data_IF_180345394893
#
_entry.id   IF_180345394893
#
_cell.length_a   1.000
_cell.length_b   1.000
_cell.length_c   1.000
_cell.angle_alpha   90.00
_cell.angle_beta   90.00
_cell.angle_gamma   90.00
#
_symmetry.space_group_name_H-M   'P 1'
#
loop_
_entity.id
_entity.type
_entity.pdbx_description
1 polymer ?
#
# COMPACT_ATOMS: atom_id res chain seq x y z
N UNK A 1 -14.12 31.90 -13.15
CA UNK A 1 -14.23 31.34 -14.10
C UNK A 1 -15.86 31.19 -14.76
N UNK A 2 -16.05 32.82 -15.49
CA UNK A 2 -17.28 32.94 -16.10
C UNK A 2 -17.07 32.03 -17.24
N UNK A 3 -17.51 31.13 -17.25
CA UNK A 3 -17.79 30.19 -18.70
C UNK A 3 -18.75 30.62 -19.14
N UNK A 4 -18.73 31.10 -20.79
CA UNK A 4 -19.74 31.60 -21.77
C UNK A 4 -20.85 32.39 -21.43
N UNK A 5 -20.66 33.23 -20.23
CA UNK A 5 -21.44 34.14 -19.91
C UNK A 5 -22.83 33.90 -19.09
N UNK A 6 -23.15 32.20 -18.61
CA UNK A 6 -24.13 31.64 -17.69
C UNK A 6 -23.53 31.62 -16.70
N UNK A 7 -24.27 32.02 -15.68
CA UNK A 7 -24.05 31.71 -14.11
C UNK A 7 -24.50 30.27 -14.07
N UNK A 8 -23.82 29.54 -13.59
CA UNK A 8 -24.19 27.95 -12.95
C UNK A 8 -24.79 28.27 -12.16
N UNK A 9 -25.98 27.49 -11.58
CA UNK A 9 -26.59 27.18 -10.80
C UNK A 9 -25.97 26.83 -9.57
N UNK A 10 -25.79 27.09 -8.18
CA UNK A 10 -25.04 26.30 -7.19
C UNK A 10 -25.19 25.00 -6.77
N UNK A 11 -26.23 24.30 -7.38
CA UNK A 11 -26.47 22.82 -7.04
C UNK A 11 -25.49 22.45 -8.55
N UNK A 12 -25.73 22.72 -9.95
CA UNK A 12 -24.77 21.88 -10.24
C UNK A 12 -23.30 22.73 -10.37
N UNK A 13 -22.51 23.67 -9.92
CA UNK A 13 -21.84 24.20 -9.17
C UNK A 13 -21.20 22.68 -8.47
N UNK A 14 -21.85 22.81 -7.05
CA UNK A 14 -21.81 21.59 -6.11
C UNK A 14 -21.59 20.11 -6.87
N UNK A 15 -22.52 19.50 -7.51
CA UNK A 15 -22.69 18.49 -8.29
C UNK A 15 -21.27 18.38 -9.22
N UNK A 16 -20.49 19.45 -9.55
CA UNK A 16 -19.60 18.75 -10.60
C UNK A 16 -18.13 19.19 -9.79
N UNK A 17 -18.16 19.91 -9.07
CA UNK A 17 -17.15 19.56 -7.67
C UNK A 17 -16.77 18.45 -6.86
N UNK A 18 -18.09 17.59 -6.41
CA UNK A 18 -18.20 16.84 -5.77
C UNK A 18 -17.36 17.00 -4.38
N UNK A 19 -16.34 16.11 -4.32
CA UNK A 19 -14.93 15.62 -2.80
C UNK A 19 -13.89 16.35 -3.32
N UNK A 20 -13.97 16.76 -4.84
CA UNK A 20 -12.38 17.28 -5.39
C UNK A 20 -11.55 18.30 -4.34
N UNK A 21 -12.33 19.47 -3.15
CA UNK A 21 -11.83 20.12 -2.31
C UNK A 21 -10.89 19.54 -1.64
N UNK A 22 -11.77 18.75 -0.58
CA UNK A 22 -11.13 17.53 0.24
C UNK A 22 -10.21 16.73 0.01
N UNK A 23 -10.35 16.06 -0.93
CA UNK A 23 -9.68 15.19 -1.89
C UNK A 23 -8.07 16.33 -2.26
N UNK A 24 -7.92 17.26 -2.86
CA UNK A 24 -6.95 17.91 -2.89
C UNK A 24 -6.11 18.76 -2.01
N UNK A 25 -6.70 18.31 -1.15
CA UNK A 25 -5.91 18.73 0.37
C UNK A 25 -4.61 17.82 0.45
N UNK A 26 -4.69 16.86 0.04
CA UNK A 26 -3.90 15.80 0.06
C UNK A 26 -2.37 15.73 -0.84
N UNK A 27 -3.06 16.58 -2.17
CA UNK A 27 -2.17 16.81 -3.56
C UNK A 27 -1.71 18.29 -3.55
N UNK A 28 -2.16 18.96 -3.01
CA UNK A 28 -1.77 20.82 -2.72
C UNK A 28 -0.04 20.98 -2.90
N UNK A 29 0.33 20.33 -2.03
CA UNK A 29 1.89 20.34 -1.69
C UNK A 29 2.49 20.15 -3.04
N UNK A 30 2.25 18.96 -3.52
CA UNK A 30 2.64 18.17 -4.63
C UNK A 30 2.24 19.27 -6.12
N UNK A 31 0.82 19.87 -6.15
CA UNK A 31 0.74 20.99 -7.33
C UNK A 31 1.73 22.05 -7.39
N UNK A 32 1.73 22.64 -6.20
CA UNK A 32 3.01 23.56 -5.89
C UNK A 32 4.09 23.53 -6.39
N UNK A 33 4.68 22.23 -5.90
CA UNK A 33 6.10 21.48 -6.74
C UNK A 33 5.97 21.33 -8.22
N UNK A 34 5.19 21.04 -8.31
CA UNK A 34 5.15 20.92 -10.01
C UNK A 34 4.86 22.41 -10.77
N UNK A 35 3.75 23.50 -9.76
CA UNK A 35 3.92 24.35 -10.01
C UNK A 35 4.91 25.25 -10.23
N UNK A 36 6.52 24.98 -9.31
CA UNK A 36 7.69 25.58 -9.17
C UNK A 36 8.51 25.46 -10.56
N UNK A 37 8.52 23.67 -10.94
CA UNK A 37 9.19 23.20 -11.91
C UNK A 37 8.76 23.95 -13.10
N UNK A 38 7.36 24.21 -13.46
CA UNK A 38 6.49 24.73 -14.65
C UNK A 38 7.46 26.05 -14.89
N UNK A 39 7.24 27.00 -13.51
CA UNK A 39 7.48 28.57 -13.74
C UNK A 39 9.49 28.07 -13.96
N UNK A 40 9.98 27.51 -13.51
CA UNK A 40 11.34 27.68 -14.18
C UNK A 40 11.15 27.10 -15.88
N UNK A 41 10.70 26.03 -15.95
CA UNK A 41 10.44 25.53 -17.34
C UNK A 41 9.88 27.09 -18.12
N UNK A 42 9.13 27.80 -17.92
CA UNK A 42 8.70 28.81 -18.62
C UNK A 42 9.54 29.88 -18.42
N UNK A 43 10.79 29.81 -17.69
CA UNK A 43 11.58 30.49 -17.97
C UNK A 43 13.06 30.26 -18.48
N UNK A 44 13.33 28.96 -18.63
CA UNK A 44 14.14 28.59 -19.39
C UNK A 44 13.73 28.69 -21.03
N UNK A 45 12.27 28.73 -20.96
CA UNK A 45 11.89 29.51 -22.69
C UNK A 45 11.45 30.49 -23.00
N UNK A 46 11.82 31.75 -22.22
CA UNK A 46 12.05 33.00 -22.37
C UNK A 46 10.99 33.70 -21.83
N UNK A 47 9.45 33.22 -21.42
CA UNK A 47 8.02 33.62 -21.46
C UNK A 47 8.11 34.44 -20.08
N UNK A 48 8.77 33.97 -19.11
CA UNK A 48 8.89 34.87 -17.74
C UNK A 48 10.55 35.21 -17.66
N UNK A 49 10.92 36.15 -17.59
CA UNK A 49 12.16 37.06 -17.28
C UNK A 49 12.70 35.92 -15.45
N UNK A 50 13.77 36.17 -15.47
CA UNK A 50 14.40 35.84 -14.19
C UNK A 50 13.79 36.37 -12.86
N UNK A 51 13.55 37.62 -12.65
CA UNK A 51 12.90 38.61 -11.63
C UNK A 51 11.46 37.89 -11.47
N UNK A 52 10.52 37.87 -12.47
CA UNK A 52 9.51 37.56 -12.49
C UNK A 52 9.21 36.21 -12.10
N UNK A 53 10.07 35.23 -12.27
CA UNK A 53 10.35 33.71 -12.34
C UNK A 53 10.95 33.55 -10.79
N UNK A 54 11.61 34.15 -10.18
CA UNK A 54 11.82 34.45 -8.78
C UNK A 54 10.86 34.75 -7.94
N UNK A 55 10.33 35.64 -8.31
CA UNK A 55 8.90 36.78 -7.24
C UNK A 55 7.57 35.36 -7.50
N UNK A 56 7.20 34.67 -8.39
CA UNK A 56 6.43 33.90 -8.63
C UNK A 56 6.91 32.44 -7.55
N UNK A 57 7.99 31.90 -7.40
CA UNK A 57 8.58 30.92 -6.68
C UNK A 57 8.35 31.38 -5.30
N UNK A 58 8.71 32.81 -4.94
CA UNK A 58 8.82 32.77 -3.65
C UNK A 58 7.44 32.97 -2.79
N UNK A 59 6.42 33.46 -4.09
CA UNK A 59 5.10 33.63 -3.42
C UNK A 59 4.76 31.83 -3.13
N UNK A 60 4.89 31.07 -4.47
CA UNK A 60 4.68 29.37 -4.35
C UNK A 60 5.31 28.86 -3.15
N UNK A 61 6.48 28.93 -2.64
CA UNK A 61 7.20 28.52 -1.09
C UNK A 61 5.95 29.08 0.15
N UNK A 62 5.95 30.70 -0.17
CA UNK A 62 5.21 31.04 0.72
C UNK A 62 3.59 30.20 1.15
N UNK A 63 2.88 30.19 -0.41
CA UNK A 63 1.61 29.30 -0.04
C UNK A 63 1.76 28.15 0.51
N UNK A 64 2.88 27.09 0.30
CA UNK A 64 2.86 26.12 0.63
C UNK A 64 3.65 25.67 2.08
N UNK A 65 3.80 26.69 2.90
CA UNK A 65 4.38 27.32 4.41
C UNK A 65 3.11 28.03 4.69
N UNK A 66 2.17 28.67 4.55
CA UNK A 66 0.57 29.14 4.96
C UNK A 66 -0.10 27.56 5.01
N UNK A 67 -0.31 26.70 3.91
CA UNK A 67 -1.03 25.60 4.09
C UNK A 67 -0.54 24.52 4.94
N UNK A 68 0.70 24.43 5.33
CA UNK A 68 1.32 23.90 6.42
C UNK A 68 1.01 23.71 7.95
N UNK A 69 1.04 25.22 7.85
CA UNK A 69 0.65 25.79 8.87
C UNK A 69 -0.47 26.02 9.62
N UNK A 70 -1.32 25.63 8.12
CA UNK A 70 -2.39 25.88 8.90
C UNK A 70 -3.57 27.80 8.57
N UNK A 71 -2.44 28.02 8.24
CA UNK A 71 -2.84 30.01 7.95
C UNK A 71 -4.06 30.01 6.76
N UNK A 72 -3.70 29.18 5.45
CA UNK A 72 -4.19 29.15 4.36
C UNK A 72 -4.74 27.88 4.75
N UNK A 73 -5.99 27.76 3.69
CA UNK A 73 -7.24 27.04 3.50
C UNK A 73 -7.33 26.58 2.79
N UNK A 74 -7.79 25.62 2.16
CA UNK A 74 -9.01 25.24 1.15
C UNK A 74 -9.84 24.83 1.50
N UNK A 75 -11.39 25.57 0.49
CA UNK A 75 -12.33 25.35 0.83
C UNK A 75 -13.21 25.63 -0.42
N UNK A 76 -14.70 25.04 -0.26
CA UNK A 76 -15.04 25.45 -1.55
C UNK A 76 -15.82 26.88 -1.87
N UNK A 77 -14.39 27.62 -1.54
CA UNK A 77 -14.36 29.06 -2.32
C UNK A 77 -13.73 29.12 -3.28
N UNK A 78 -13.19 27.87 -3.62
CA UNK A 78 -11.92 26.83 -4.70
C UNK A 78 -12.90 26.59 -5.48
N UNK A 79 -12.78 26.20 -7.15
CA UNK A 79 -13.20 25.27 -7.70
C UNK A 79 -12.40 23.64 -7.85
N UNK A 80 -11.44 24.02 -7.19
CA UNK A 80 -10.21 22.96 -6.72
C UNK A 80 -8.64 23.57 -6.58
N UNK A 81 -7.44 22.29 -6.15
CA UNK A 81 -6.70 23.00 -5.41
C UNK A 81 -5.71 24.18 -6.61
N UNK A 82 -5.99 23.84 -8.08
CA UNK A 82 -5.10 24.30 -8.93
C UNK A 82 -5.92 25.79 -9.50
N UNK A 83 -7.33 26.40 -9.22
CA UNK A 83 -7.84 27.15 -9.40
C UNK A 83 -7.23 28.02 -7.67
N UNK A 84 -7.35 27.30 -6.71
CA UNK A 84 -6.67 28.06 -5.26
C UNK A 84 -5.29 28.65 -5.78
N UNK A 85 -4.68 28.27 -6.16
CA UNK A 85 -3.07 28.45 -6.69
C UNK A 85 -3.06 29.61 -7.50
N UNK A 86 -3.79 29.69 -8.80
CA UNK A 86 -3.90 30.57 -9.34
C UNK A 86 -4.54 32.25 -9.08
N UNK A 87 -5.11 31.71 -8.03
CA UNK A 87 -5.98 33.12 -7.56
C UNK A 87 -5.38 33.79 -6.38
N UNK A 88 -4.22 32.73 -5.63
CA UNK A 88 -3.36 33.14 -4.56
C UNK A 88 -2.39 33.92 -5.54
N UNK A 89 -2.03 33.29 -6.37
CA UNK A 89 -0.79 34.10 -7.04
C UNK A 89 -0.91 35.17 -7.89
N UNK A 90 -2.10 35.36 -8.23
CA UNK A 90 -2.80 36.53 -9.00
C UNK A 90 -3.38 37.61 -8.12
N UNK A 91 -3.77 37.00 -6.41
CA UNK A 91 -3.72 38.48 -5.49
C UNK A 91 -2.92 38.51 -5.12
N UNK A 92 -1.87 38.40 -5.38
CA UNK A 92 -0.72 38.57 -4.58
C UNK A 92 0.52 39.44 -5.67
N UNK A 93 0.78 38.82 -6.78
CA UNK A 93 1.38 39.15 -7.92
C UNK A 93 0.88 39.91 -8.81
N UNK A 94 -0.70 40.48 -9.11
CA UNK A 94 -1.45 40.76 -9.85
C UNK A 94 -1.38 40.08 -11.33
N UNK A 95 -1.12 40.94 -12.33
CA UNK A 95 -1.09 40.17 -13.75
C UNK A 95 0.19 39.15 -13.85
N UNK A 96 1.58 39.12 -12.89
CA UNK A 96 2.71 38.30 -13.03
C UNK A 96 1.75 36.92 -12.52
N UNK A 97 1.01 36.54 -11.81
CA UNK A 97 0.75 35.77 -11.21
C UNK A 97 -0.13 35.03 -12.17
N UNK A 98 -0.80 35.63 -13.17
CA UNK A 98 -1.69 34.63 -14.03
C UNK A 98 -0.63 33.62 -14.76
N UNK A 99 0.34 34.57 -15.27
CA UNK A 99 1.68 33.98 -16.23
C UNK A 99 1.38 32.17 -16.06
N UNK A 100 1.54 32.08 -14.88
CA UNK A 100 1.76 30.73 -14.21
C UNK A 100 0.72 29.55 -15.20
N UNK A 101 -0.32 30.08 -15.48
CA UNK A 101 -0.85 29.15 -16.22
C UNK A 101 -1.12 28.39 -17.89
N UNK A 102 0.27 29.97 -18.32
CA UNK A 102 0.84 29.45 -19.40
C UNK A 102 1.35 28.10 -19.69
N UNK A 103 0.86 27.61 -20.91
CA UNK A 103 1.17 26.54 -21.66
C UNK A 103 0.70 24.71 -20.85
N UNK A 104 0.14 25.23 -19.74
CA UNK A 104 -0.88 24.10 -18.95
C UNK A 104 -2.13 23.93 -19.20
N UNK A 105 -2.92 22.99 -18.56
CA UNK A 105 -3.90 22.22 -18.83
C UNK A 105 -4.56 21.88 -16.81
N UNK A 106 -5.59 21.68 -16.40
CA UNK A 106 -5.91 20.99 -15.27
C UNK A 106 -5.74 19.90 -15.16
N UNK A 107 -5.66 19.07 -16.54
CA UNK A 107 -5.38 17.64 -16.68
C UNK A 107 -4.22 17.16 -16.62
N UNK A 108 -3.24 17.93 -17.39
CA UNK A 108 -1.83 17.41 -16.99
C UNK A 108 -1.75 18.06 -15.16
N UNK A 109 -1.86 19.06 -14.92
CA UNK A 109 -2.04 19.65 -13.37
C UNK A 109 -1.65 18.37 -12.56
N UNK A 110 -3.53 18.10 -12.82
CA UNK A 110 -3.45 16.82 -11.69
C UNK A 110 -2.97 15.72 -11.60
N UNK A 111 -2.82 15.20 -12.99
CA UNK A 111 -2.18 14.19 -13.18
C UNK A 111 -0.76 13.93 -12.58
N UNK A 112 0.21 15.45 -12.59
CA UNK A 112 1.17 14.87 -11.82
C UNK A 112 1.35 15.35 -10.63
N UNK A 113 0.68 16.29 -9.79
CA UNK A 113 0.36 16.43 -8.71
C UNK A 113 -0.02 14.73 -8.07
N UNK A 114 -0.93 14.22 -8.50
CA UNK A 114 -1.48 12.73 -8.00
C UNK A 114 -0.05 11.74 -8.29
N UNK A 115 0.95 12.29 -9.30
CA UNK A 115 1.96 10.87 -9.64
C UNK A 115 3.08 11.34 -8.69
N UNK A 116 3.17 12.46 -8.10
CA UNK A 116 4.32 13.08 -7.06
C UNK A 116 3.21 11.95 -5.60
N UNK A 117 2.40 12.71 -5.76
CA UNK A 117 1.38 12.30 -4.33
C UNK A 117 1.97 10.63 -4.17
N UNK A 118 1.82 9.55 -5.76
CA UNK A 118 1.57 8.32 -5.25
C UNK A 118 3.30 7.73 -4.97
N UNK A 119 4.03 8.33 -6.03
CA UNK A 119 5.25 8.08 -5.33
C UNK A 119 5.23 8.45 -4.24
N UNK A 120 5.63 9.25 -3.59
CA UNK A 120 5.68 9.71 -1.90
C UNK A 120 4.76 8.48 -1.17
N UNK A 121 3.88 8.13 -1.59
CA UNK A 121 3.10 7.18 -0.94
C UNK A 121 3.59 5.68 -0.90
N UNK A 122 4.33 5.01 -2.14
CA UNK A 122 4.62 4.54 -2.43
C UNK A 122 5.71 4.10 -1.90
N UNK A 123 6.43 5.16 -1.39
CA UNK A 123 7.97 5.01 -0.44
C UNK A 123 7.83 5.04 0.55
N UNK A 124 6.76 5.72 1.13
CA UNK A 124 6.18 5.47 2.44
C UNK A 124 5.91 3.83 2.98
N UNK A 125 5.26 3.57 2.13
CA UNK A 125 4.13 2.14 1.59
C UNK A 125 5.34 1.28 2.29
N UNK A 126 6.60 0.96 1.22
CA UNK A 126 7.50 0.35 1.03
C UNK A 126 8.42 0.29 2.33
N UNK A 127 8.53 1.42 3.71
CA UNK A 127 8.80 1.84 4.61
C UNK A 127 8.19 1.17 6.12
N UNK A 128 6.84 1.31 5.54
CA UNK A 128 5.56 0.44 6.49
C UNK A 128 5.90 -1.30 6.05
N UNK A 129 5.89 -1.78 5.46
CA UNK A 129 6.11 -3.26 4.73
C UNK A 129 7.16 -3.82 5.18
N UNK A 130 8.46 -2.94 5.42
CA UNK A 130 9.60 -3.36 5.45
C UNK A 130 9.93 -3.49 7.26
N UNK A 131 9.00 -2.57 7.82
CA UNK A 131 9.04 -2.46 9.09
C UNK A 131 7.88 -4.10 9.65
N UNK A 132 7.44 -4.49 9.00
CA UNK A 132 6.43 -5.35 9.38
C UNK A 132 7.48 -6.80 9.08
N UNK A 133 7.95 -6.94 8.28
CA UNK A 133 8.59 -8.22 7.77
C UNK A 133 9.53 -7.97 8.81
N UNK A 134 10.66 -6.86 9.48
CA UNK A 134 11.58 -7.24 10.14
C UNK A 134 11.28 -7.46 11.55
N UNK A 135 9.81 -6.68 11.85
CA UNK A 135 9.48 -7.17 13.11
C UNK A 135 8.52 -8.74 13.06
N UNK A 136 7.78 -9.71 12.17
CA UNK A 136 8.00 -11.11 11.86
C UNK A 136 9.18 -12.14 11.97
N UNK A 137 10.12 -11.43 11.24
CA UNK A 137 11.52 -12.03 11.71
C UNK A 137 12.19 -11.94 12.88
N UNK A 138 12.00 -10.91 13.37
CA UNK A 138 12.50 -10.88 14.77
C UNK A 138 11.96 -12.26 15.46
N UNK A 139 10.13 -12.29 15.63
CA UNK A 139 9.19 -13.08 16.19
C UNK A 139 9.17 -14.16 15.76
N UNK A 140 9.57 -14.79 14.57
CA UNK A 140 10.14 -15.94 13.87
C UNK A 140 11.52 -16.80 14.42
N UNK A 141 12.60 -15.64 14.47
CA UNK A 141 13.89 -16.27 14.99
C UNK A 141 13.59 -16.72 16.96
N UNK A 142 12.86 -15.68 17.55
CA UNK A 142 12.99 -15.51 19.06
C UNK A 142 11.81 -17.25 19.38
N UNK A 143 11.01 -18.13 18.11
CA UNK A 143 9.83 -18.75 18.52
C UNK A 143 10.80 -19.83 17.19
N UNK A 144 11.22 -20.04 16.75
CA UNK A 144 12.13 -21.15 15.98
C UNK A 144 11.63 -22.37 15.92
N UNK A 145 11.84 -22.70 17.32
CA UNK A 145 11.61 -24.09 17.81
C UNK A 145 10.59 -24.40 18.72
N UNK A 146 9.72 -23.18 18.46
CA UNK A 146 8.74 -23.53 19.37
C UNK A 146 7.46 -24.03 18.28
N UNK A 147 7.31 -25.19 19.07
CA UNK A 147 6.26 -25.97 18.56
C UNK A 147 4.95 -25.80 18.67
N UNK A 148 4.38 -25.64 17.35
CA UNK A 148 3.04 -25.49 17.17
C UNK A 148 2.11 -26.29 16.01
N UNK A 149 0.77 -26.88 16.49
CA UNK A 149 0.14 -27.85 15.78
C UNK A 149 0.21 -27.06 14.15
N UNK A 150 0.06 -27.64 13.17
CA UNK A 150 -0.12 -27.35 11.53
C UNK A 150 -1.38 -27.90 11.19
N UNK A 151 -2.20 -26.58 10.16
CA UNK A 151 -3.56 -27.10 9.73
C UNK A 151 -3.31 -27.47 8.85
N UNK A 152 -3.87 -27.97 8.42
CA UNK A 152 -4.98 -28.02 6.22
C UNK A 152 -6.62 -28.42 6.68
N UNK A 153 -7.26 -27.95 6.17
CA UNK A 153 -8.48 -27.58 6.18
C UNK A 153 -9.39 -27.54 7.62
N UNK A 154 -8.59 -26.42 8.72
CA UNK A 154 -8.81 -26.32 9.94
C UNK A 154 -8.78 -27.78 10.85
N UNK A 155 -7.94 -28.93 9.94
CA UNK A 155 -8.06 -30.01 10.85
C UNK A 155 -6.32 -29.95 11.26
N UNK A 156 -5.96 -30.52 11.87
CA UNK A 156 -4.38 -31.12 12.75
C UNK A 156 -4.00 -31.53 11.47
N UNK A 157 -2.81 -31.42 11.30
CA UNK A 157 -2.00 -31.97 10.27
C UNK A 157 -0.99 -33.20 10.72
N UNK A 158 0.23 -31.27 11.05
CA UNK A 158 1.49 -32.00 11.05
C UNK A 158 2.18 -31.28 12.16
N UNK A 159 3.09 -31.54 12.71
CA UNK A 159 3.80 -30.86 13.87
C UNK A 159 4.90 -29.30 13.01
N UNK A 160 4.49 -28.34 13.32
CA UNK A 160 4.86 -27.17 12.72
C UNK A 160 5.52 -26.56 14.37
N UNK A 161 6.18 -25.20 13.45
CA UNK A 161 6.67 -24.05 14.83
C UNK A 161 5.96 -22.52 14.45
N UNK A 162 6.13 -22.18 15.80
CA UNK A 162 5.59 -20.83 15.90
C UNK A 162 6.63 -19.85 14.56
N UNK A 163 8.48 -20.25 14.83
CA UNK A 163 8.72 -19.57 13.65
C UNK A 163 8.85 -19.71 11.92
N UNK A 164 8.31 -21.24 11.65
CA UNK A 164 7.76 -21.16 10.50
C UNK A 164 6.35 -20.09 10.15
N UNK A 165 5.58 -20.36 10.93
CA UNK A 165 4.55 -19.28 10.58
C UNK A 165 4.52 -17.90 10.50
N UNK A 166 5.68 -17.27 11.69
CA UNK A 166 5.81 -15.71 11.57
C UNK A 166 6.33 -15.63 10.57
N UNK A 167 7.79 -16.63 9.83
CA UNK A 167 8.05 -16.21 8.66
C UNK A 167 7.59 -16.10 7.47
N UNK A 168 6.56 -17.21 7.35
CA UNK A 168 6.08 -17.41 6.19
C UNK A 168 5.23 -16.30 5.64
N UNK A 169 4.92 -15.03 6.90
CA UNK A 169 4.36 -13.97 6.75
C UNK A 169 5.31 -13.14 6.31
N UNK A 170 7.06 -13.27 7.06
CA UNK A 170 7.87 -12.17 7.01
C UNK A 170 7.77 -12.24 5.71
N UNK A 171 7.95 -13.69 4.86
CA UNK A 171 8.26 -13.55 3.35
C UNK A 171 7.31 -12.79 2.27
N UNK A 172 5.50 -13.20 2.83
CA UNK A 172 5.32 -12.64 2.13
C UNK A 172 4.86 -10.92 2.13
N UNK A 173 5.76 -10.12 3.07
CA UNK A 173 5.95 -8.94 3.20
C UNK A 173 7.03 -8.63 2.58
N UNK A 174 8.25 -8.93 2.02
CA UNK A 174 9.00 -9.10 1.71
C UNK A 174 9.27 -9.58 -0.23
N UNK A 175 8.26 -9.86 -0.49
CA UNK A 175 7.44 -10.24 -1.88
C UNK A 175 6.90 -8.74 -2.23
N UNK A 176 6.31 -8.16 -1.43
CA UNK A 176 5.15 -7.10 -1.02
C UNK A 176 6.37 -6.01 -1.72
N UNK A 177 7.28 -5.78 -1.28
CA UNK A 177 7.96 -4.77 -1.53
C UNK A 177 8.99 -4.94 -2.83
N UNK A 178 9.03 -6.10 -3.20
CA UNK A 178 9.80 -5.88 -4.60
C UNK A 178 8.52 -5.71 -5.39
N UNK A 179 7.39 -5.95 -5.04
CA UNK A 179 6.07 -5.52 -5.96
C UNK A 179 5.88 -3.89 -5.81
N UNK A 180 6.37 -3.38 -4.70
CA UNK A 180 6.05 -2.00 -4.72
C UNK A 180 7.52 -1.11 -5.47
N UNK A 181 8.31 -1.93 -5.59
CA UNK A 181 9.21 -1.38 -6.29
C UNK A 181 9.26 -1.31 -7.35
N UNK A 182 8.92 -2.33 -8.08
CA UNK A 182 8.56 -2.37 -9.57
C UNK A 182 7.23 -1.42 -9.69
N UNK A 183 6.14 -1.32 -8.89
CA UNK A 183 5.08 -0.19 -9.46
C UNK A 183 5.94 1.15 -9.02
N UNK A 184 6.37 1.48 -8.48
CA UNK A 184 7.67 2.82 -8.06
C UNK A 184 8.11 3.31 -9.59
N UNK A 185 8.94 2.31 -10.09
CA UNK A 185 9.62 2.76 -11.53
C UNK A 185 8.74 2.14 -12.72
N UNK A 186 7.90 1.46 -12.64
CA UNK A 186 6.61 1.72 -13.67
C UNK A 186 6.09 3.22 -13.58
N UNK A 187 5.43 3.50 -12.71
CA UNK A 187 4.23 5.09 -12.51
C UNK A 187 5.86 6.05 -12.57
N UNK A 188 7.21 6.01 -12.45
CA UNK A 188 8.00 7.08 -12.28
C UNK A 188 7.92 7.83 -13.71
N UNK A 189 7.05 8.36 -14.17
CA UNK A 189 7.20 9.12 -15.22
C UNK A 189 6.39 10.69 -14.80
N UNK A 190 7.43 11.53 -16.35
CA UNK A 190 6.55 12.81 -15.47
C UNK A 190 5.63 13.65 -17.05
N UNK A 191 4.44 13.29 -16.11
CA UNK A 191 2.92 13.66 -17.13
C UNK A 191 3.08 15.26 -17.66
N UNK A 192 3.45 16.47 -16.91
CA UNK A 192 3.72 17.55 -17.27
C UNK A 192 4.16 18.28 -18.55
N UNK A 193 3.05 19.37 -18.86
CA UNK A 193 3.71 19.65 -20.31
C UNK A 193 2.73 18.78 -21.97
N UNK A 194 1.97 18.02 -21.50
CA UNK A 194 0.77 17.64 -22.00
C UNK A 194 -0.18 17.83 -22.46
N UNK A 195 -0.95 19.28 -21.58
CA UNK A 195 -1.62 19.96 -21.32
C UNK A 195 -2.63 19.09 -21.85
N UNK A 196 -4.15 19.18 -22.50
CA UNK A 196 -5.54 18.89 -22.36
C UNK A 196 -4.99 17.29 -23.30
N UNK A 197 -3.91 16.62 -23.33
CA UNK A 197 -3.40 15.88 -24.01
C UNK A 197 -3.16 15.88 -25.67
N UNK A 198 -2.79 17.18 -26.07
CA UNK A 198 -2.21 17.25 -27.72
C UNK A 198 -1.35 18.17 -27.51
N UNK A 199 -0.38 18.20 -26.51
CA UNK A 199 0.73 19.27 -26.25
C UNK A 199 -0.03 20.46 -26.17
N UNK A 200 1.25 21.48 -26.52
CA UNK A 200 1.00 22.82 -26.55
C UNK A 200 1.98 23.85 -27.56
N UNK A 201 2.12 24.72 -28.74
CA UNK A 201 2.37 25.20 -29.26
C UNK A 201 3.57 26.42 -28.57
N UNK A 202 4.31 25.71 -27.41
CA UNK A 202 5.80 26.60 -26.90
C UNK A 202 6.31 25.30 -26.66
N UNK A 203 7.96 25.93 -26.92
CA UNK A 203 9.07 24.91 -26.73
C UNK A 203 9.08 24.04 -25.48
N UNK A 204 8.26 23.43 -24.31
CA UNK A 204 8.54 23.32 -22.94
C UNK A 204 9.52 22.39 -23.01
N UNK A 205 10.99 22.79 -21.74
CA UNK A 205 11.83 21.87 -21.42
C UNK A 205 11.44 20.71 -20.85
N UNK A 206 10.70 19.63 -21.28
CA UNK A 206 9.88 18.94 -20.54
C UNK A 206 11.15 18.26 -20.03
N UNK A 207 12.11 17.56 -20.30
CA UNK A 207 13.56 17.02 -19.89
C UNK A 207 13.79 17.61 -18.39
N UNK A 208 13.29 19.33 -18.64
CA UNK A 208 14.20 19.79 -17.51
C UNK A 208 13.12 19.40 -16.47
N UNK A 209 12.05 19.78 -16.60
CA UNK A 209 10.99 19.33 -15.99
C UNK A 209 11.24 17.84 -14.91
N UNK A 210 11.10 17.36 -15.83
CA UNK A 210 10.98 15.70 -15.27
C UNK A 210 12.44 15.68 -14.10
N UNK A 211 13.58 15.79 -14.49
CA UNK A 211 14.97 16.32 -13.41
C UNK A 211 14.29 17.04 -12.29
N UNK A 212 13.79 17.71 -12.19
CA UNK A 212 13.43 18.88 -11.22
C UNK A 212 12.62 18.22 -10.47
N UNK A 213 11.59 17.68 -10.70
CA UNK A 213 10.36 16.95 -10.22
C UNK A 213 10.93 15.23 -9.74
N UNK A 214 11.56 15.16 -9.93
CA UNK A 214 13.04 13.87 -9.52
C UNK A 214 12.18 12.62 -10.46
N UNK A 215 11.73 12.56 -11.53
CA UNK A 215 11.17 11.29 -12.19
C UNK A 215 12.26 10.94 -13.20
N UNK A 216 12.30 9.55 -13.09
CA UNK A 216 13.08 8.97 -14.14
C UNK A 216 12.66 8.97 -15.83
N UNK A 217 11.96 9.36 -16.20
CA UNK A 217 11.50 9.24 -17.80
C UNK A 217 10.08 10.25 -17.76
N UNK A 218 10.39 11.14 -19.32
CA UNK A 218 9.55 11.67 -19.21
C UNK A 218 7.84 10.72 -20.30
N UNK A 219 6.50 10.92 -19.77
CA UNK A 219 5.55 10.40 -20.16
C UNK A 219 5.30 10.74 -21.46
N UNK A 220 6.23 10.50 -22.80
CA UNK A 220 6.21 10.92 -23.96
C UNK A 220 5.21 11.52 -25.31
N UNK A 221 4.32 10.86 -25.48
CA UNK A 221 2.56 10.59 -25.76
C UNK A 221 1.80 11.48 -25.59
N UNK A 222 1.50 13.31 -25.46
CA UNK A 222 0.58 13.36 -24.62
C UNK A 222 -0.83 13.02 -24.66
N UNK A 223 -1.15 12.32 -25.72
CA UNK A 223 -2.88 11.97 -25.31
C UNK A 223 -2.59 10.51 -24.59
N UNK A 224 -1.45 9.83 -24.78
CA UNK A 224 -0.92 8.93 -23.51
C UNK A 224 -0.98 9.15 -22.42
N UNK A 225 -0.58 10.51 -21.85
CA UNK A 225 -0.92 10.50 -20.74
C UNK A 225 -2.20 10.71 -20.27
N UNK A 226 -3.24 11.25 -20.92
CA UNK A 226 -4.86 11.59 -20.40
C UNK A 226 -4.87 9.78 -21.02
N UNK A 227 -4.91 8.83 -21.60
CA UNK A 227 -5.50 7.54 -21.56
C UNK A 227 -4.55 6.93 -20.26
N UNK A 228 -3.82 7.17 -20.17
CA UNK A 228 -3.57 6.25 -18.49
C UNK A 228 -3.83 7.00 -17.68
N UNK A 229 -4.63 7.99 -17.19
CA UNK A 229 -5.31 8.43 -16.18
C UNK A 229 -6.20 6.73 -15.26
N UNK A 230 -6.14 6.65 -14.17
CA UNK A 230 -7.00 5.66 -13.62
C UNK A 230 -6.25 4.54 -14.03
N UNK A 231 -5.47 4.30 -15.00
CA UNK A 231 -4.55 2.89 -15.61
C UNK A 231 -3.09 2.55 -14.34
N UNK A 232 -2.31 3.84 -14.06
CA UNK A 232 -1.24 4.06 -12.89
C UNK A 232 -2.29 3.71 -11.46
N UNK A 233 -3.43 4.08 -11.31
CA UNK A 233 -3.60 4.25 -10.09
C UNK A 233 -4.24 2.86 -9.74
N UNK A 234 -5.03 2.23 -10.57
CA UNK A 234 -5.17 1.29 -10.78
C UNK A 234 -4.16 -0.06 -10.37
N UNK A 235 -2.72 0.18 -11.22
CA UNK A 235 -2.23 -0.89 -10.73
C UNK A 235 -1.25 -0.57 -8.91
N UNK A 236 -1.41 0.76 -8.55
CA UNK A 236 -1.08 1.22 -7.03
C UNK A 236 -2.08 0.26 -6.36
N UNK A 237 -3.67 0.79 -6.75
CA UNK A 237 -4.49 -0.26 -5.87
C UNK A 237 -4.04 -1.43 -5.97
N UNK A 238 -3.88 -2.13 -7.02
CA UNK A 238 -3.13 -3.99 -6.93
C UNK A 238 -2.30 -4.33 -6.22
N UNK A 239 -1.23 -3.26 -6.09
CA UNK A 239 -0.40 -2.98 -4.77
C UNK A 239 -0.76 -3.04 -3.79
N UNK A 240 -1.54 -1.89 -3.21
CA UNK A 240 -1.39 -2.16 -2.32
C UNK A 240 -2.60 -3.23 -1.33
N UNK A 241 -3.89 -3.93 -2.28
CA UNK A 241 -4.35 -4.70 -2.40
C UNK A 241 -3.74 -6.36 -1.96
N UNK A 242 -2.41 -6.42 -1.88
CA UNK A 242 -1.49 -7.58 -1.93
C UNK A 242 -1.38 -7.28 -0.35
N UNK A 243 -0.56 -6.35 -0.07
CA UNK A 243 0.03 -6.32 1.68
C UNK A 243 -1.36 -6.13 1.85
N UNK A 244 -2.24 -5.74 1.80
CA UNK A 244 -4.22 -5.92 2.86
C UNK A 244 -4.42 -7.50 2.69
N UNK A 245 -4.09 -8.20 1.78
CA UNK A 245 -4.79 -9.43 1.27
C UNK A 245 -3.89 -10.07 2.42
N UNK A 246 -2.42 -9.81 2.71
CA UNK A 246 -1.53 -11.10 3.54
C UNK A 246 -2.01 -10.50 5.44
N UNK A 247 -2.42 -9.09 5.18
CA UNK A 247 -2.97 -8.20 6.56
C UNK A 247 -4.23 -9.61 7.04
N UNK A 248 -5.28 -9.28 5.47
CA UNK A 248 -6.02 -10.13 5.99
C UNK A 248 -6.61 -11.57 6.29
N UNK A 249 -4.91 -12.25 6.01
CA UNK A 249 -5.31 -13.77 6.41
C UNK A 249 -3.90 -13.88 7.73
N UNK A 250 -3.18 -13.08 8.06
CA UNK A 250 -2.54 -12.99 9.16
C UNK A 250 -3.86 -12.23 10.35
N UNK A 251 -4.69 -11.85 10.08
CA UNK A 251 -5.39 -11.88 11.00
C UNK A 251 -6.80 -12.44 11.10
N UNK A 252 -7.07 -13.14 10.18
CA UNK A 252 -7.92 -14.51 10.26
C UNK A 252 -7.01 -15.91 11.12
N UNK A 253 -6.14 -15.86 10.83
CA UNK A 253 -5.01 -16.95 12.04
C UNK A 253 -5.06 -16.40 13.21
N UNK A 254 -4.69 -14.96 13.66
CA UNK A 254 -4.80 -14.53 14.56
C UNK A 254 -5.77 -14.65 15.37
N UNK A 255 -7.23 -14.26 14.59
CA UNK A 255 -8.91 -14.33 15.25
C UNK A 255 -9.37 -15.98 15.55
N UNK A 256 -8.62 -17.11 15.14
CA UNK A 256 -9.08 -18.15 15.61
C UNK A 256 -8.00 -18.49 16.44
N UNK A 257 -6.77 -18.24 16.48
CA UNK A 257 -5.56 -18.96 17.88
C UNK A 257 -5.93 -17.66 19.01
N UNK A 258 -6.78 -17.24 19.13
CA UNK A 258 -7.19 -16.21 20.30
C UNK A 258 -8.21 -16.63 20.52
N UNK A 259 -9.06 -17.34 20.10
CA UNK A 259 -10.68 -18.03 20.32
C UNK A 259 -9.93 -18.72 21.47
N UNK A 260 -11.31 -18.96 22.57
CA UNK A 260 -11.30 -19.43 23.47
C UNK A 260 -11.37 -20.71 23.22
N UNK A 261 -11.34 -21.65 21.96
CA UNK A 261 -11.40 -23.24 21.85
C UNK A 261 -10.07 -23.77 21.61
N UNK A 262 -8.81 -22.10 20.60
CA UNK A 262 -7.97 -22.18 20.52
C UNK A 262 -6.98 -22.43 21.43
N UNK A 263 -7.12 -21.09 21.99
CA UNK A 263 -6.00 -20.34 23.23
C UNK A 263 -4.68 -20.87 23.06
N UNK A 264 -4.44 -20.06 21.73
CA UNK A 264 -2.66 -20.54 21.03
C UNK A 264 -1.99 -19.29 21.59
N UNK A 265 -2.66 -17.85 21.72
CA UNK A 265 -2.05 -16.76 21.91
C UNK A 265 -2.78 -16.07 22.82
N UNK A 266 -1.93 -14.85 22.95
CA UNK A 266 -2.85 -13.60 23.82
C UNK A 266 -2.50 -12.61 23.27
N UNK A 267 -3.04 -11.58 23.43
CA UNK A 267 -2.93 -10.25 22.85
C UNK A 267 -2.69 -8.92 24.11
N UNK A 268 -1.98 -7.94 24.23
CA UNK A 268 -1.89 -6.82 25.03
C UNK A 268 -3.74 -6.56 24.97
N UNK A 269 -4.16 -6.08 26.49
CA UNK A 269 -5.71 -5.57 26.46
C UNK A 269 -6.15 -4.54 25.42
N UNK A 270 -4.71 -3.39 25.32
CA UNK A 270 -5.27 -2.54 24.39
C UNK A 270 -5.48 -2.65 22.70
N UNK A 271 -5.25 -3.85 22.72
CA UNK A 271 -5.87 -3.95 21.58
C UNK A 271 -7.21 -4.68 21.39
N UNK A 272 -7.70 -5.26 22.56
CA UNK A 272 -9.23 -5.58 22.74
C UNK A 272 -9.92 -4.71 23.33
N UNK A 273 -11.45 -4.87 23.43
CA UNK A 273 -12.29 -4.06 23.31
C UNK A 273 -13.25 -5.33 24.75
N UNK A 274 -13.90 -4.16 25.98
CA UNK A 274 -14.83 -5.16 26.66
C UNK A 274 -16.12 -5.19 25.89
N UNK A 275 -17.60 -5.88 26.32
CA UNK A 275 -18.42 -5.69 25.76
C UNK A 275 -19.44 -4.93 27.17
N UNK A 276 -20.43 -4.02 26.32
CA UNK A 276 -21.27 -3.34 27.22
C UNK A 276 -22.00 -4.49 28.23
N UNK A 277 -22.43 -5.40 28.51
CA UNK A 277 -23.36 -6.50 28.47
C UNK A 277 -22.43 -7.91 29.20
N UNK A 278 -22.08 -7.57 28.27
CA UNK A 278 -20.81 -9.53 28.71
C UNK A 278 -19.54 -8.95 29.48
N UNK A 279 -19.52 -9.13 31.10
CA UNK A 279 -18.29 -8.59 31.81
C UNK A 279 -16.97 -9.41 31.53
N UNK A 280 -17.20 -10.51 30.98
CA UNK A 280 -16.69 -11.70 31.05
C UNK A 280 -15.86 -11.34 29.29
N UNK A 281 -16.08 -10.70 28.48
CA UNK A 281 -15.79 -10.91 26.90
C UNK A 281 -14.99 -9.78 26.72
N UNK A 282 -13.89 -10.02 26.00
CA UNK A 282 -12.53 -9.48 25.45
C UNK A 282 -12.55 -9.79 23.80
N UNK A 283 -12.80 -8.65 23.57
CA UNK A 283 -13.18 -8.96 21.86
C UNK A 283 -11.71 -8.14 21.11
N UNK A 284 -11.93 -8.78 20.14
CA UNK A 284 -10.07 -8.82 19.45
C UNK A 284 -10.20 -7.52 18.22
N UNK A 285 -10.81 -6.39 18.04
CA UNK A 285 -11.75 -5.74 17.66
C UNK A 285 -10.56 -5.25 16.25
N UNK A 286 -9.43 -5.01 17.16
CA UNK A 286 -7.93 -4.30 16.12
C UNK A 286 -8.09 -5.57 14.90
N UNK A 287 -8.29 -6.20 15.28
CA UNK A 287 -8.24 -7.65 14.39
C UNK A 287 -9.16 -7.77 13.08
N UNK A 288 -10.20 -7.47 13.87
CA UNK A 288 -11.35 -7.71 13.15
C UNK A 288 -11.60 -6.52 11.98
N UNK A 289 -11.24 -5.21 12.41
CA UNK A 289 -10.66 -3.70 11.69
C UNK A 289 -9.59 -4.31 10.48
N UNK A 290 -8.70 -4.54 10.99
CA UNK A 290 -7.33 -5.45 9.86
C UNK A 290 -7.71 -6.04 9.06
N UNK A 291 -8.70 -7.36 9.35
CA UNK A 291 -9.61 -8.25 7.87
C UNK A 291 -10.41 -7.50 7.50
N UNK A 292 -10.85 -6.82 7.93
CA UNK A 292 -12.29 -6.13 7.10
C UNK A 292 -11.59 -5.02 6.00
N UNK A 293 -10.55 -4.29 6.76
CA UNK A 293 -10.36 -3.20 6.02
C UNK A 293 -9.59 -3.28 4.37
N UNK A 294 -9.00 -4.99 3.78
CA UNK A 294 -8.70 -5.71 2.81
C UNK A 294 -9.87 -5.32 1.62
N UNK A 295 -11.69 -5.37 2.17
CA UNK A 295 -12.41 -5.32 1.62
C UNK A 295 -12.84 -3.82 0.87
N UNK A 296 -12.60 -3.30 1.91
CA UNK A 296 -12.38 -1.53 1.42
C UNK A 296 -11.68 -0.94 -0.17
N UNK A 297 -10.69 -1.72 0.63
CA UNK A 297 -9.04 -1.37 -0.68
C UNK A 297 -9.87 -2.45 -1.97
N UNK A 298 -10.30 -3.51 -2.23
CA UNK A 298 -10.64 -4.48 -3.12
C UNK A 298 -11.88 -3.43 -3.63
N UNK A 299 -13.03 -3.32 -3.10
CA UNK A 299 -14.18 -2.12 -2.98
C UNK A 299 -13.31 -1.09 -4.48
N UNK A 300 -12.71 -0.48 -3.87
CA UNK A 300 -12.32 1.07 -4.47
C UNK A 300 -10.99 0.61 -5.56
N UNK A 301 -10.39 -0.53 -5.78
CA UNK A 301 -9.96 -1.20 -7.07
C UNK A 301 -11.37 -1.46 -8.11
N UNK A 302 -12.53 -2.68 -7.75
CA UNK A 302 -13.08 -2.66 -8.35
C UNK A 302 -14.11 -1.21 -8.90
N UNK A 303 -14.22 -0.40 -8.22
CA UNK A 303 -14.42 1.28 -8.90
C UNK A 303 -14.19 1.96 -9.83
N UNK A 304 -12.62 1.44 -9.44
CA UNK A 304 -11.59 2.17 -10.23
C UNK A 304 -11.57 1.34 -11.69
N UNK A 305 -11.65 -0.06 -12.02
CA UNK A 305 -11.89 -0.72 -13.04
C UNK A 305 -13.00 -0.56 -13.97
N UNK A 306 -14.29 -0.30 -13.19
CA UNK A 306 -15.00 0.03 -14.10
C UNK A 306 -15.51 1.57 -14.24
N UNK A 307 -15.25 2.15 -13.49
CA UNK A 307 -14.65 3.34 -14.63
C UNK A 307 -14.09 3.82 -15.31
N UNK A 308 -13.14 3.32 -15.61
CA UNK A 308 -11.88 3.32 -16.87
C UNK A 308 -12.35 2.75 -18.39
N UNK A 309 -13.78 2.30 -18.34
CA UNK A 309 -14.49 1.87 -19.24
C UNK A 309 -14.87 3.53 -20.67
N UNK A 310 -13.84 4.15 -20.60
CA UNK A 310 -14.16 5.06 -21.22
C UNK A 310 -13.14 5.73 -22.83
N UNK A 311 -13.59 6.18 -23.77
CA UNK A 311 -13.00 6.11 -25.04
C UNK A 311 -11.61 6.88 -24.38
N UNK A 312 -10.97 7.54 -25.79
CA UNK A 312 -9.58 8.23 -25.82
C UNK A 312 -9.56 9.35 -24.93
N UNK A 313 -8.82 9.69 -24.66
CA UNK A 313 -8.60 11.60 -24.35
C UNK A 313 -9.55 11.48 -22.78
N UNK A 314 -9.55 13.25 -22.48
CA UNK A 314 -10.12 13.64 -21.47
C UNK A 314 -11.72 13.31 -20.96
N UNK A 315 -11.90 12.80 -19.84
CA UNK A 315 -13.78 12.35 -19.66
C UNK A 315 -13.90 12.92 -18.03
N UNK A 316 -14.65 13.51 -17.92
CA UNK A 316 -15.14 13.98 -16.43
C UNK A 316 -15.04 12.91 -14.81
N UNK A 317 -15.44 12.07 -15.80
CA UNK A 317 -15.23 10.75 -15.12
C UNK A 317 -14.22 10.70 -14.29
N UNK A 318 -13.16 10.60 -15.06
CA UNK A 318 -11.83 10.48 -14.39
C UNK A 318 -11.36 11.49 -13.43
N UNK A 319 -12.45 11.86 -12.79
CA UNK A 319 -12.12 12.96 -11.25
C UNK A 319 -12.55 12.26 -10.29
N UNK A 320 -13.30 10.82 -10.42
CA UNK A 320 -13.86 10.22 -9.40
C UNK A 320 -12.33 9.25 -8.87
N UNK A 321 -11.30 9.50 -9.98
CA UNK A 321 -9.68 7.90 -9.72
C UNK A 321 -9.01 8.86 -8.51
N UNK A 322 -9.35 10.27 -8.09
CA UNK A 322 -8.56 11.02 -7.08
C UNK A 322 -8.65 10.24 -5.42
N UNK A 323 -10.50 9.97 -5.65
CA UNK A 323 -11.01 9.27 -4.61
C UNK A 323 -10.63 7.91 -3.68
N UNK A 324 -10.59 6.89 -4.90
CA UNK A 324 -10.38 5.33 -4.65
C UNK A 324 -9.01 5.83 -4.34
N UNK A 325 -7.38 6.22 -4.61
CA UNK A 325 -6.48 6.40 -4.47
C UNK A 325 -5.88 6.86 -3.11
N UNK A 326 -6.71 8.08 -3.03
CA UNK A 326 -6.27 8.90 -1.75
C UNK A 326 -7.01 8.18 -0.41
N UNK A 327 -8.08 7.15 -0.38
CA UNK A 327 -8.68 6.46 0.43
C UNK A 327 -8.43 4.92 0.91
N UNK A 328 -7.50 4.43 -0.13
CA UNK A 328 -6.85 3.35 -0.23
C UNK A 328 -5.33 3.71 0.24
N UNK A 329 -4.46 4.31 0.08
CA UNK A 329 -3.36 5.00 0.88
C UNK A 329 -3.47 4.98 2.57
N UNK A 330 -4.50 5.83 2.89
CA UNK A 330 -5.24 6.29 3.98
C UNK A 330 -5.15 4.98 4.86
N UNK A 331 -5.64 4.01 4.20
CA UNK A 331 -6.37 2.58 5.24
C UNK A 331 -5.24 2.04 5.48
N UNK A 332 -4.34 1.85 4.38
CA UNK A 332 -3.41 0.74 4.19
C UNK A 332 -2.31 1.21 4.99
N UNK A 333 -1.62 2.37 4.57
CA UNK A 333 -1.10 3.11 6.05
C UNK A 333 -1.81 3.21 7.88
N UNK A 334 -2.70 2.94 7.78
CA UNK A 334 -3.00 2.95 9.33
C UNK A 334 -3.07 1.66 9.55
N UNK A 335 -3.11 0.66 8.59
CA UNK A 335 -3.30 -0.65 9.13
C UNK A 335 -1.89 -1.33 9.28
N UNK A 336 -0.90 -0.73 8.39
CA UNK A 336 0.52 -1.05 8.92
C UNK A 336 1.24 -0.84 9.60
N UNK A 337 0.37 0.54 10.16
CA UNK A 337 1.37 1.35 11.35
C UNK A 337 1.08 0.55 12.70
N UNK A 338 -0.28 0.06 12.76
CA UNK A 338 -0.65 -0.53 14.01
C UNK A 338 -0.04 -2.11 13.90
N UNK A 339 -0.18 -2.91 12.92
CA UNK A 339 0.72 -4.29 12.34
C UNK A 339 1.66 -4.69 13.73
N UNK A 340 2.66 -3.84 13.39
CA UNK A 340 4.27 -4.16 13.85
C UNK A 340 3.74 -4.00 15.92
N UNK A 341 3.26 -3.51 15.88
CA UNK A 341 2.88 -3.05 17.41
C UNK A 341 2.17 -4.34 17.80
N UNK A 342 1.06 -4.34 17.08
CA UNK A 342 0.21 -5.89 17.52
C UNK A 342 0.78 -7.18 17.40
N UNK A 343 1.97 -7.13 16.59
CA UNK A 343 2.81 -8.26 16.17
C UNK A 343 3.54 -8.59 17.46
N UNK A 344 4.29 -7.31 17.91
CA UNK A 344 5.20 -7.45 19.22
C UNK A 344 4.53 -7.55 20.30
N UNK A 345 2.95 -7.33 20.54
CA UNK A 345 2.38 -7.68 21.88
C UNK A 345 2.00 -9.34 21.82
N UNK A 346 2.05 -10.01 20.59
CA UNK A 346 1.29 -11.28 20.86
C UNK A 346 2.50 -12.17 21.71
N UNK A 347 1.49 -12.89 22.44
CA UNK A 347 2.35 -14.18 24.20
C UNK A 347 1.36 -15.50 22.91
N UNK A 348 2.97 -16.45 23.04
CA UNK A 348 2.47 -17.35 22.70
C UNK A 348 1.99 -18.47 23.78
N UNK A 349 0.73 -19.06 23.88
CA UNK A 349 0.95 -19.99 25.21
C UNK A 349 1.22 -21.35 24.68
N UNK A 350 2.97 -21.72 25.19
CA UNK A 350 3.26 -22.78 24.74
C UNK A 350 2.66 -24.35 25.12
N UNK A 351 2.43 -24.34 26.29
CA UNK A 351 1.71 -25.46 27.08
C UNK A 351 0.58 -25.72 25.94
N UNK A 352 -0.38 -24.84 25.57
CA UNK A 352 -1.27 -25.14 24.89
C UNK A 352 -1.06 -25.54 23.58
N UNK A 353 0.11 -24.85 22.51
CA UNK A 353 0.25 -25.21 21.41
C UNK A 353 1.10 -26.86 21.54
N UNK A 354 1.78 -26.84 22.11
CA UNK A 354 2.39 -28.47 22.59
C UNK A 354 1.51 -29.32 22.59
N UNK A 355 0.54 -29.07 23.33
CA UNK A 355 -0.43 -30.40 23.90
C UNK A 355 -1.53 -30.49 22.55
N UNK A 356 -1.54 -29.42 21.96
CA UNK A 356 -2.33 -30.13 20.79
C UNK A 356 -1.23 -30.98 19.36
N UNK A 357 -0.18 -30.91 20.09
CA UNK A 357 0.77 -32.52 19.53
C UNK A 357 0.55 -33.21 19.55
N UNK A 358 -0.45 -34.51 19.29
CA UNK A 358 -0.57 -35.98 19.53
C UNK A 358 0.21 -37.05 18.01
N UNK A 359 0.34 -38.22 18.18
CA UNK A 359 1.29 -39.07 18.05
C UNK A 359 0.56 -39.41 16.48
N UNK A 360 -0.78 -39.15 16.26
CA UNK A 360 -1.42 -38.88 14.56
C UNK A 360 -0.70 -38.15 14.02
N UNK A 361 -0.61 -36.87 14.37
CA UNK A 361 0.18 -36.18 13.71
C UNK A 361 1.93 -35.88 13.24
N UNK A 362 2.36 -37.08 13.74
CA UNK A 362 3.57 -37.57 13.47
C UNK A 362 3.38 -38.28 12.56
N UNK A 363 2.64 -38.95 11.81
CA UNK A 363 2.45 -40.70 11.21
C UNK A 363 3.30 -40.33 9.89
N UNK A 364 3.11 -39.03 9.08
CA UNK A 364 3.88 -38.70 8.23
C UNK A 364 5.61 -38.92 8.26
N UNK A 365 6.09 -38.23 9.66
CA UNK A 365 7.12 -38.01 9.87
C UNK A 365 7.55 -40.06 10.10
N UNK A 366 6.99 -40.56 10.50
CA UNK A 366 7.01 -42.20 10.52
C UNK A 366 7.37 -43.19 9.18
N UNK A 367 6.63 -42.23 8.55
CA UNK A 367 6.49 -42.94 7.22
C UNK A 367 7.32 -42.49 6.35
N UNK A 368 8.05 -41.49 6.30
CA UNK A 368 9.83 -40.78 5.51
C UNK A 368 10.55 -41.67 6.57
N UNK A 369 10.43 -42.17 7.86
CA UNK A 369 11.24 -43.23 8.33
C UNK A 369 12.05 -44.31 7.76
N UNK A 370 10.63 -45.03 7.72
CA UNK A 370 10.42 -45.81 6.53
C UNK A 370 10.80 -45.58 5.21
N UNK A 371 10.59 -44.85 4.88
CA UNK A 371 11.81 -44.32 3.22
C UNK A 371 12.91 -44.23 3.39
N UNK A 372 13.37 -44.06 4.22
CA UNK A 372 14.84 -43.85 4.56
C UNK A 372 15.74 -45.05 4.58
N UNK A 373 14.48 -46.06 5.29
CA UNK A 373 15.27 -47.08 5.04
C UNK A 373 15.31 -48.25 3.72
N UNK A 374 14.89 -47.36 2.99
CA UNK A 374 14.51 -48.02 1.88
C UNK A 374 13.19 -48.35 0.99
N UNK A 375 12.02 -48.19 2.08
CA UNK A 375 10.67 -49.05 1.29
C UNK A 375 10.11 -47.91 0.99
N UNK A 376 9.51 -48.03 -0.13
CA UNK A 376 8.81 -47.15 -1.02
C UNK A 376 7.50 -46.69 -0.33
N UNK A 377 7.71 -45.74 -0.95
CA UNK A 377 6.28 -44.15 -0.20
C UNK A 377 4.96 -45.22 0.26
N UNK A 378 4.57 -45.96 -1.30
CA UNK A 378 2.98 -46.63 -0.89
C UNK A 378 2.88 -47.46 -0.03
N UNK A 379 3.76 -48.11 0.65
CA UNK A 379 4.11 -49.32 1.26
C UNK A 379 4.07 -48.73 2.99
N UNK A 380 4.98 -47.84 2.70
CA UNK A 380 5.48 -47.65 4.37
C UNK A 380 4.48 -47.14 4.60
N UNK A 381 3.58 -45.66 3.40
CA UNK A 381 1.83 -45.01 3.83
C UNK A 381 1.42 -46.26 4.39
N UNK A 382 0.58 -47.46 3.54
CA UNK A 382 -0.06 -48.79 3.94
C UNK A 382 0.30 -49.15 5.23
N UNK A 383 1.25 -49.30 5.88
CA UNK A 383 2.40 -49.97 6.89
C UNK A 383 1.47 -49.12 8.00
N UNK A 384 2.27 -47.65 8.08
CA UNK A 384 1.76 -46.83 9.50
C UNK A 384 0.63 -46.74 9.35
N UNK A 385 -0.53 -46.12 8.38
CA UNK A 385 -1.65 -46.14 8.37
C UNK A 385 -2.49 -47.08 9.09
N UNK A 386 -2.37 -48.84 9.21
CA UNK A 386 -2.87 -49.43 9.72
C UNK A 386 -2.40 -50.10 10.91
N UNK A 387 -1.20 -49.45 11.43
CA UNK A 387 -1.16 -49.83 12.46
C UNK A 387 -1.29 -48.90 13.64
N UNK A 388 -2.23 -49.50 14.70
CA UNK A 388 -2.42 -48.97 15.98
C UNK A 388 -1.77 -48.64 16.93
N UNK A 389 -0.65 -49.11 17.07
CA UNK A 389 0.95 -48.40 18.00
C UNK A 389 2.07 -48.08 17.03
N UNK A 390 2.00 -47.22 17.30
CA UNK A 390 3.06 -46.00 16.43
C UNK A 390 4.48 -45.93 17.06
N UNK A 391 4.88 -47.00 18.49
CA UNK A 391 6.03 -46.74 19.32
C UNK A 391 7.15 -46.95 18.49
N UNK A 392 7.05 -47.99 17.76
CA UNK A 392 8.03 -49.44 17.05
C UNK A 392 8.50 -48.34 16.25
N UNK A 393 7.98 -47.26 15.46
CA UNK A 393 8.46 -46.29 14.10
C UNK A 393 9.25 -45.31 14.54
N UNK A 394 10.66 -45.06 14.20
CA UNK A 394 11.47 -43.89 14.26
C UNK A 394 11.19 -43.09 13.16
N UNK A 395 10.80 -41.59 13.59
CA UNK A 395 10.79 -40.51 12.92
C UNK A 395 12.06 -40.90 11.87
N UNK A 396 11.92 -40.19 10.71
CA UNK A 396 12.81 -39.85 9.23
C UNK A 396 14.45 -39.39 9.70
N UNK A 397 15.53 -39.90 9.68
CA UNK A 397 16.82 -39.17 9.83
C UNK A 397 17.10 -38.03 9.01
N UNK A 398 16.08 -37.56 7.88
CA UNK A 398 16.15 -36.62 7.29
C UNK A 398 14.80 -35.00 7.24
N UNK A 399 14.33 -35.72 9.11
CA UNK A 399 13.13 -34.88 9.11
C UNK A 399 13.56 -33.28 9.54
N UNK A 400 13.06 -32.62 9.17
CA UNK A 400 13.00 -31.23 9.40
C UNK A 400 14.58 -30.52 8.53
N UNK A 401 14.95 -31.72 7.21
CA UNK A 401 16.19 -31.13 6.75
C UNK A 401 16.06 -30.29 5.56
N UNK A 402 14.50 -29.89 4.65
CA UNK A 402 14.59 -29.60 3.64
C UNK A 402 14.45 -27.94 3.91
N UNK A 403 14.55 -27.15 3.08
CA UNK A 403 15.02 -25.51 3.13
C UNK A 403 13.25 -24.92 3.34
N UNK A 404 13.25 -24.28 4.76
CA UNK A 404 12.11 -23.43 4.48
C UNK A 404 11.15 -24.65 5.34
N UNK A 405 11.49 -25.60 5.94
CA UNK A 405 10.84 -26.56 6.74
C UNK A 405 11.16 -26.17 8.43
N UNK A 406 9.95 -26.51 9.51
CA UNK A 406 10.36 -26.96 10.95
C UNK A 406 11.86 -26.99 11.06
N UNK A 407 12.59 -26.46 11.80
CA UNK A 407 13.55 -26.71 11.85
C UNK A 407 15.11 -26.47 10.79
N UNK A 408 14.45 -26.51 9.43
CA UNK A 408 15.80 -25.02 8.66
C UNK A 408 14.87 -23.94 8.07
N UNK A 409 14.35 -23.66 9.08
CA UNK A 409 13.62 -22.02 8.49
C UNK A 409 14.38 -21.55 7.66
N UNK A 410 15.58 -21.19 7.41
CA UNK A 410 16.71 -20.43 6.67
C UNK A 410 16.13 -18.97 6.57
N UNK A 411 16.00 -18.81 7.88
CA UNK A 411 16.01 -17.34 8.48
C UNK A 411 17.01 -16.14 7.86
N UNK A 412 18.00 -16.69 7.56
CA UNK A 412 19.32 -15.87 7.39
C UNK A 412 19.40 -14.99 5.60
N UNK A 413 18.47 -16.29 4.62
CA UNK A 413 18.48 -15.96 3.26
C UNK A 413 17.30 -15.00 3.71
N UNK A 414 16.02 -14.96 4.65
CA UNK A 414 14.98 -13.50 3.86
C UNK A 414 15.26 -12.46 4.89
N UNK A 415 16.52 -12.82 6.20
CA UNK A 415 16.64 -11.41 6.68
C UNK A 415 18.14 -10.73 5.29
N UNK A 416 18.89 -11.33 4.72
CA UNK A 416 19.55 -11.14 3.82
C UNK A 416 18.73 -10.35 2.21
N UNK A 417 17.20 -10.92 1.69
CA UNK A 417 16.70 -10.66 0.92
C UNK A 417 16.22 -9.28 1.12
N UNK A 418 15.79 -9.07 2.72
CA UNK A 418 14.95 -7.88 3.09
C UNK A 418 16.12 -6.85 3.50
N UNK A 419 17.68 -6.76 3.28
CA UNK A 419 18.78 -6.10 4.04
C UNK A 419 18.84 -5.66 2.39
N UNK A 420 18.91 -6.15 0.95
CA UNK A 420 18.92 -5.89 -0.58
C UNK A 420 17.70 -4.96 -0.65
N UNK A 421 16.90 -4.67 -0.09
CA UNK A 421 15.51 -3.92 -0.09
C UNK A 421 15.77 -2.54 0.39
N UNK A 422 16.54 -1.68 -0.58
CA UNK A 422 16.98 -0.38 -0.74
C UNK A 422 15.79 0.88 -0.63
#
# INVERSE_FOLDING_TARGET
>A
YKRQGKKQSNEVAAFLAGEDIELDKSIFIYDIQASIAHVNNLFSIGIIKKGESTKIIKSLKDLKKKFQEGSFKLTNKYEDCHSAIEFYLTKELGELGKKVHTGRSRNDQVIVAMRLFAKQNLINFKIENKLVAKTLLKLAKKHENHQMPGYTHLQRAMPSSWGLWFSSYAESFIDNIDLINSTIDWIDSNPLGSAAGYGVALPLNRKQVTKELGFKRIQLNSLYVQNSRGKYEMQILNTLKQSMLDIRKFSWDMSLFLSQEFDLIEIDSIYQTGSSIMPNKHNPDVIEILRANYSIVAGQSAELENLLSLPSGYHRDLQLTKRSLIASFEITSKSLKILPKLINSIKINKSKSESYIDEEMKMTDKVYGLVSKGVPFRDAYTEIKNTDDLSDFSDSDYANSSEGSPGNLNLKFLENRLKKQK
#
